data_IF_926271401988
#
_entry.id   IF_926271401988
#
_cell.length_a   1.000
_cell.length_b   1.000
_cell.length_c   1.000
_cell.angle_alpha   90.00
_cell.angle_beta   90.00
_cell.angle_gamma   90.00
#
_symmetry.space_group_name_H-M   'P 1'
#
loop_
_entity.id
_entity.type
_entity.pdbx_description
1 polymer ?
#
# COMPACT_ATOMS: atom_id res chain seq x y z
N UNK A 1 -18.32 -10.18 -4.94
CA UNK A 1 -18.81 -10.15 -3.55
C UNK A 1 -17.47 -9.92 -2.76
N UNK A 2 -17.75 -9.58 -1.48
CA UNK A 2 -17.11 -9.88 -0.34
C UNK A 2 -17.15 -10.79 0.11
N UNK A 3 -15.30 -10.82 0.69
CA UNK A 3 -14.87 -12.33 1.02
C UNK A 3 -15.33 -11.80 3.04
N UNK A 4 -15.75 -13.20 3.84
CA UNK A 4 -16.69 -13.31 4.94
C UNK A 4 -15.06 -13.16 6.06
N UNK A 5 -14.75 -12.86 6.97
CA UNK A 5 -14.19 -12.89 8.26
C UNK A 5 -14.61 -13.92 8.84
N UNK A 6 -14.07 -15.19 8.87
CA UNK A 6 -14.62 -16.50 9.62
C UNK A 6 -13.95 -16.38 11.29
N UNK A 7 -12.58 -15.77 11.17
CA UNK A 7 -12.02 -16.24 13.05
C UNK A 7 -10.49 -14.51 12.64
N UNK A 8 -11.07 -14.23 14.03
CA UNK A 8 -10.10 -13.43 14.41
C UNK A 8 -8.67 -13.93 15.06
N UNK A 9 -7.24 -13.81 14.08
CA UNK A 9 -6.13 -14.29 14.32
C UNK A 9 -5.50 -13.28 15.64
N UNK A 10 -5.00 -12.41 15.12
CA UNK A 10 -4.38 -11.33 16.10
C UNK A 10 -4.11 -9.61 15.80
N UNK A 11 -3.61 -8.89 16.28
CA UNK A 11 -3.68 -7.61 16.09
C UNK A 11 -2.52 -7.61 15.43
N UNK A 12 -1.98 -6.84 14.22
CA UNK A 12 -1.54 -5.94 14.23
C UNK A 12 -0.87 -5.02 14.25
N UNK A 13 0.49 -4.53 14.04
CA UNK A 13 0.94 -3.26 14.45
C UNK A 13 0.44 -2.32 13.09
N UNK A 14 0.80 -1.11 13.97
CA UNK A 14 0.62 0.33 12.32
C UNK A 14 -0.52 0.86 13.09
N UNK A 15 -0.39 2.30 12.76
CA UNK A 15 -1.85 3.55 13.10
C UNK A 15 -3.33 2.98 13.00
N UNK A 16 -3.00 2.54 11.47
CA UNK A 16 -4.81 1.77 11.14
C UNK A 16 -5.39 1.06 11.98
N UNK A 17 -4.03 0.36 12.99
CA UNK A 17 -5.05 -0.60 14.24
C UNK A 17 -5.08 -1.61 13.21
N UNK A 18 -4.57 -2.70 12.43
CA UNK A 18 -5.57 -3.60 11.64
C UNK A 18 -5.31 -4.85 12.66
N UNK A 19 -6.01 -6.10 12.17
CA UNK A 19 -6.22 -7.37 12.58
C UNK A 19 -6.20 -8.00 11.37
N UNK A 20 -5.08 -9.04 11.82
CA UNK A 20 -4.99 -10.50 10.76
C UNK A 20 -6.21 -11.21 11.16
N UNK A 21 -7.21 -11.52 10.19
CA UNK A 21 -8.30 -12.59 10.04
C UNK A 21 -7.97 -13.89 8.98
N UNK A 22 -8.89 -15.17 9.44
CA UNK A 22 -8.92 -16.00 7.91
C UNK A 22 -10.49 -15.83 7.91
N UNK A 23 -10.42 -15.73 6.28
CA UNK A 23 -11.88 -15.39 5.93
C UNK A 23 -12.10 -16.50 4.96
N UNK A 24 -13.61 -16.64 4.70
CA UNK A 24 -13.83 -17.77 4.03
C UNK A 24 -13.93 -18.57 3.17
N UNK A 25 -12.71 -17.86 2.17
CA UNK A 25 -12.17 -18.12 1.18
C UNK A 25 -10.42 -19.46 1.27
N UNK A 26 -10.37 -19.34 2.40
CA UNK A 26 -9.44 -20.20 3.54
C UNK A 26 -7.90 -18.94 3.47
N UNK A 27 -8.14 -18.08 3.09
CA UNK A 27 -7.12 -16.86 2.97
C UNK A 27 -7.11 -16.29 4.53
N UNK A 28 -5.66 -15.85 4.80
CA UNK A 28 -5.55 -14.81 5.71
C UNK A 28 -5.23 -12.99 5.41
N UNK A 29 -6.02 -12.17 5.88
CA UNK A 29 -6.29 -10.89 5.45
C UNK A 29 -5.53 -10.26 6.60
N UNK A 30 -4.82 -8.90 6.13
CA UNK A 30 -5.00 -8.09 7.26
C UNK A 30 -6.16 -6.82 6.68
N UNK A 31 -6.97 -6.93 7.79
CA UNK A 31 -7.91 -5.90 7.78
C UNK A 31 -8.29 -4.68 8.32
N UNK A 32 -8.38 -3.71 8.08
CA UNK A 32 -8.49 -2.55 8.23
C UNK A 32 -10.05 -1.95 8.50
N UNK A 33 -10.38 -1.44 9.64
CA UNK A 33 -11.87 -1.05 10.19
C UNK A 33 -12.47 0.28 9.99
N UNK A 34 -13.46 0.23 9.39
CA UNK A 34 -14.06 1.67 8.81
C UNK A 34 -13.63 2.60 10.28
N UNK A 35 -13.83 2.24 11.12
CA UNK A 35 -13.42 3.46 12.68
C UNK A 35 -12.20 3.28 12.90
N UNK A 36 -11.04 3.45 12.35
CA UNK A 36 -9.77 3.36 12.78
C UNK A 36 -9.38 4.88 12.88
N UNK A 37 -8.60 4.85 13.69
CA UNK A 37 -7.85 5.94 14.12
C UNK A 37 -7.33 7.03 12.90
N UNK A 38 -7.29 7.21 11.74
CA UNK A 38 -6.62 7.99 10.65
C UNK A 38 -7.12 8.37 10.50
N UNK A 39 -8.42 7.50 9.26
CA UNK A 39 -9.21 8.47 8.73
C UNK A 39 -9.97 7.29 8.07
N UNK A 40 -11.45 7.48 7.39
CA UNK A 40 -11.78 6.14 6.23
C UNK A 40 -11.30 6.42 5.50
N UNK A 41 -10.86 7.58 4.25
CA UNK A 41 -10.53 7.45 3.41
C UNK A 41 -9.38 6.85 2.93
N UNK A 42 -8.73 5.95 4.32
CA UNK A 42 -7.62 5.22 4.15
C UNK A 42 -8.22 4.32 3.84
N UNK A 43 -9.37 3.52 4.03
CA UNK A 43 -9.69 2.02 3.17
C UNK A 43 -9.89 2.43 1.68
N UNK A 44 -10.53 3.23 1.33
CA UNK A 44 -10.42 3.65 -0.34
C UNK A 44 -8.80 3.81 -1.04
N UNK A 45 -8.20 4.58 0.14
CA UNK A 45 -7.24 4.96 -0.61
C UNK A 45 -6.03 3.14 -0.37
N UNK A 46 -6.27 2.64 0.04
CA UNK A 46 -5.59 1.21 0.24
C UNK A 46 -5.94 0.63 -0.79
N UNK A 47 -7.15 0.40 -0.95
CA UNK A 47 -7.72 -0.54 -2.55
C UNK A 47 -7.34 0.28 -3.48
N UNK A 48 -7.41 1.54 -4.19
CA UNK A 48 -6.94 2.35 -5.11
C UNK A 48 -6.03 2.16 -5.43
N UNK A 49 -4.83 2.26 -4.81
CA UNK A 49 -3.48 2.62 -4.43
C UNK A 49 -2.68 1.44 -5.00
N UNK A 50 -3.04 -0.03 -4.35
CA UNK A 50 -2.52 -1.18 -4.22
C UNK A 50 -3.03 -1.54 -5.58
N UNK A 51 -4.26 -1.64 -5.95
CA UNK A 51 -5.03 -1.73 -7.56
C UNK A 51 -3.84 -1.16 -8.52
N UNK A 52 -3.96 -0.12 -8.37
CA UNK A 52 -3.18 0.92 -9.25
C UNK A 52 -1.47 0.00 -9.17
N UNK A 53 -0.88 -0.10 -8.39
CA UNK A 53 0.06 -1.61 -8.09
C UNK A 53 0.23 -1.93 -8.95
N UNK A 54 -0.62 -2.59 -8.50
CA UNK A 54 -0.75 -4.28 -9.04
C UNK A 54 -0.78 -4.08 -11.26
N UNK A 55 -1.64 -3.38 -11.54
CA UNK A 55 -2.05 -2.63 -12.68
C UNK A 55 -0.56 -2.47 -13.54
N UNK A 56 0.46 -1.19 -12.41
CA UNK A 56 1.53 -0.96 -12.75
C UNK A 56 2.70 -2.39 -12.96
N UNK A 57 1.99 -3.53 -12.48
CA UNK A 57 2.81 -4.39 -11.91
C UNK A 57 4.41 -4.82 -10.82
N UNK A 58 3.08 -3.85 -10.15
CA UNK A 58 4.61 -3.94 -8.74
C UNK A 58 3.76 -5.42 -8.07
N UNK A 59 5.03 -5.63 -6.93
CA UNK A 59 4.13 -6.74 -6.08
C UNK A 59 3.74 -6.35 -4.82
N UNK A 60 2.39 -6.54 -4.87
CA UNK A 60 1.33 -5.88 -3.81
C UNK A 60 0.51 -6.97 -4.08
N UNK A 61 0.47 -7.24 -2.05
CA UNK A 61 -0.62 -8.09 -1.99
C UNK A 61 -2.34 -8.09 -2.74
N UNK A 62 -3.11 -9.10 -3.23
CA UNK A 62 -4.56 -8.99 -3.72
C UNK A 62 -4.91 -8.54 -2.18
N UNK A 63 -6.12 -7.48 -2.82
CA UNK A 63 -6.67 -6.57 -1.85
C UNK A 63 -8.36 -6.90 -2.40
N UNK A 64 -9.31 -7.21 -0.73
CA UNK A 64 -10.27 -7.54 -1.08
C UNK A 64 -11.68 -6.42 -0.25
N UNK A 65 -12.75 -6.49 -0.79
CA UNK A 65 -13.43 -6.35 0.82
C UNK A 65 -13.74 -7.26 1.34
N UNK A 66 -13.82 -6.85 2.89
CA UNK A 66 -13.95 -8.02 4.13
C UNK A 66 -14.77 -8.10 4.26
N UNK A 67 -16.23 -8.24 4.56
CA UNK A 67 -17.15 -8.87 5.69
C UNK A 67 -16.97 -8.99 7.25
N UNK A 68 -17.06 -7.83 7.96
CA UNK A 68 -17.06 -8.69 9.94
C UNK A 68 -18.42 -8.53 9.94
N UNK A 69 -18.84 -9.67 10.49
CA UNK A 69 -19.79 -10.06 11.08
C UNK A 69 -20.37 -9.15 12.47
N UNK A 70 -21.26 -9.27 13.48
CA UNK A 70 -21.70 -8.89 14.70
C UNK A 70 -21.18 -9.89 14.82
N UNK A 71 -21.53 -11.04 15.30
CA UNK A 71 -20.99 -12.01 15.78
C UNK A 71 -19.58 -12.36 16.10
N UNK A 72 -18.76 -11.94 15.32
CA UNK A 72 -16.94 -12.23 15.67
C UNK A 72 -16.25 -10.95 15.55
N UNK A 73 -17.49 -10.07 15.76
CA UNK A 73 -16.92 -8.28 16.46
C UNK A 73 -17.22 -8.97 18.15
N UNK A 74 -18.60 -9.42 18.42
CA UNK A 74 -19.13 -9.72 19.76
C UNK A 74 -18.17 -10.53 20.16
N UNK A 75 -18.13 -11.55 20.15
CA UNK A 75 -16.89 -12.60 20.41
C UNK A 75 -15.74 -12.49 20.80
N UNK A 76 -14.87 -11.65 19.68
CA UNK A 76 -13.64 -11.60 20.13
C UNK A 76 -13.03 -9.97 20.83
N UNK A 77 -12.75 -10.21 22.25
CA UNK A 77 -12.32 -9.08 23.10
C UNK A 77 -11.42 -8.15 22.00
N UNK A 78 -10.85 -8.53 21.42
CA UNK A 78 -9.33 -7.97 20.85
C UNK A 78 -9.66 -7.18 19.87
N UNK A 79 -11.23 -7.43 19.31
CA UNK A 79 -11.41 -6.69 18.15
C UNK A 79 -11.73 -5.30 18.83
N UNK A 80 -10.70 -4.21 18.90
CA UNK A 80 -11.28 -2.82 19.41
C UNK A 80 -9.69 -1.87 18.91
N UNK A 81 -10.27 -1.04 18.76
CA UNK A 81 -9.29 0.64 18.77
C UNK A 81 -9.45 1.09 19.95
N UNK A 82 -7.45 1.33 19.98
CA UNK A 82 -6.69 1.44 21.42
C UNK A 82 -6.40 2.90 21.13
N UNK A 83 -7.52 4.54 21.51
CA UNK A 83 -6.90 5.69 21.50
C UNK A 83 -6.26 5.85 23.10
N UNK A 84 -5.40 7.05 23.08
CA UNK A 84 -5.48 7.91 23.62
C UNK A 84 -6.65 8.09 25.36
N UNK A 85 -6.44 6.99 26.11
CA UNK A 85 -7.52 6.52 27.25
C UNK A 85 -8.88 6.03 26.98
N UNK A 86 -8.81 5.47 25.53
CA UNK A 86 -10.24 5.15 25.19
C UNK A 86 -10.05 3.97 24.27
N UNK A 87 -10.95 2.73 24.61
CA UNK A 87 -11.05 1.59 23.72
C UNK A 87 -12.73 1.41 23.31
N UNK A 88 -12.05 1.67 21.93
CA UNK A 88 -13.82 1.38 20.81
C UNK A 88 -13.92 0.29 20.77
N UNK A 89 -15.15 -0.28 20.37
CA UNK A 89 -14.98 -1.75 19.70
C UNK A 89 -14.83 -1.48 18.17
N UNK A 90 -14.28 -2.39 17.37
CA UNK A 90 -14.50 -2.53 15.90
C UNK A 90 -15.72 -2.33 15.85
N UNK A 91 -15.80 -1.70 14.41
CA UNK A 91 -17.61 -1.98 13.98
C UNK A 91 -17.83 -2.84 13.00
N UNK A 92 -18.95 -3.97 12.59
CA UNK A 92 -18.88 -4.36 12.13
C UNK A 92 -19.44 -4.19 10.37
N UNK A 93 -19.42 -4.92 9.26
CA UNK A 93 -19.20 -4.44 7.92
C UNK A 93 -18.72 -4.56 7.15
N UNK A 94 -17.94 -3.73 6.03
CA UNK A 94 -17.27 -3.79 5.33
C UNK A 94 -16.37 -3.14 5.86
N UNK A 95 -15.30 -3.98 5.08
CA UNK A 95 -13.55 -3.50 5.99
C UNK A 95 -12.95 -3.70 4.62
N UNK A 96 -11.33 -2.99 4.19
CA UNK A 96 -10.23 -3.10 3.35
C UNK A 96 -9.81 -4.14 4.08
N UNK A 97 -9.51 -5.61 3.21
CA UNK A 97 -8.14 -6.54 3.64
C UNK A 97 -7.56 -6.68 2.21
N UNK A 98 -6.02 -6.85 2.68
CA UNK A 98 -4.85 -7.05 2.03
C UNK A 98 -4.71 -8.28 2.47
N UNK A 99 -4.27 -9.43 1.25
CA UNK A 99 -4.25 -10.88 1.73
C UNK A 99 -2.66 -10.92 2.56
N UNK A 100 -2.31 -11.96 3.18
CA UNK A 100 -1.20 -12.14 3.66
C UNK A 100 -0.55 -12.63 2.67
N UNK A 101 0.92 -12.27 2.78
CA UNK A 101 2.09 -12.26 1.70
C UNK A 101 2.55 -13.66 1.35
N UNK A 102 2.01 -14.70 2.82
CA UNK A 102 2.46 -15.92 2.88
C UNK A 102 1.59 -16.52 3.75
N UNK A 103 1.25 -17.65 4.01
CA UNK A 103 0.15 -18.95 5.08
C UNK A 103 1.25 -18.84 6.35
N UNK A 104 1.00 -18.55 7.29
CA UNK A 104 1.15 -18.26 8.58
C UNK A 104 1.89 -19.12 8.83
N UNK A 105 1.19 -19.93 8.36
CA UNK A 105 1.79 -21.59 8.75
C UNK A 105 3.17 -22.40 7.95
N UNK A 106 3.38 -21.52 6.74
CA UNK A 106 4.13 -22.21 5.92
C UNK A 106 5.77 -20.82 5.14
N UNK A 107 5.46 -19.84 6.40
CA UNK A 107 6.59 -19.07 5.83
C UNK A 107 6.63 -17.69 7.09
N UNK A 108 7.25 -16.82 6.39
CA UNK A 108 7.57 -15.69 7.92
C UNK A 108 7.42 -14.45 6.98
N UNK A 109 6.79 -13.36 7.73
CA UNK A 109 6.81 -11.89 6.96
C UNK A 109 7.54 -11.04 8.31
N UNK A 110 8.05 -10.09 7.15
CA UNK A 110 9.46 -9.04 8.81
C UNK A 110 8.67 -7.69 7.83
N UNK A 111 8.30 -6.84 8.84
CA UNK A 111 7.89 -5.71 8.63
C UNK A 111 9.23 -4.51 8.66
N UNK A 112 10.38 -5.25 8.72
CA UNK A 112 11.57 -4.43 8.81
C UNK A 112 12.85 -5.53 8.12
N UNK A 113 13.74 -4.87 7.77
CA UNK A 113 14.87 -5.42 6.99
C UNK A 113 16.21 -5.04 6.89
N UNK A 114 17.30 -5.31 7.83
CA UNK A 114 18.09 -4.30 7.72
C UNK A 114 19.03 -4.33 6.65
N UNK A 115 19.68 -3.23 6.24
CA UNK A 115 20.39 -2.76 5.54
C UNK A 115 21.51 -3.49 4.93
N UNK A 116 22.33 -4.18 5.68
CA UNK A 116 22.79 -5.25 5.31
C UNK A 116 22.66 -6.99 4.67
N UNK A 117 21.01 -7.29 5.11
CA UNK A 117 20.35 -8.13 4.66
C UNK A 117 19.67 -7.69 3.38
N UNK A 118 19.69 -6.77 2.45
CA UNK A 118 19.14 -6.11 1.32
C UNK A 118 19.40 -7.15 0.29
N UNK A 119 20.98 -7.98 0.03
CA UNK A 119 21.12 -8.27 -1.16
C UNK A 119 20.48 -9.93 -1.23
N UNK A 120 19.69 -10.03 0.13
CA UNK A 120 18.91 -11.45 0.29
C UNK A 120 17.33 -11.23 -0.29
N UNK A 121 17.55 -10.28 -0.76
CA UNK A 121 15.77 -9.74 -1.60
C UNK A 121 15.82 -10.13 -3.40
N UNK A 122 14.91 -10.65 -3.41
CA UNK A 122 14.36 -11.03 -4.61
C UNK A 122 14.86 -10.18 -5.89
N UNK A 123 13.70 -9.76 -5.28
CA UNK A 123 13.01 -8.24 -6.27
C UNK A 123 13.61 -6.96 -5.44
N UNK A 124 14.48 -6.19 -5.51
CA UNK A 124 15.03 -4.98 -4.67
C UNK A 124 14.91 -3.72 -5.56
N UNK A 125 15.05 -3.75 -6.98
CA UNK A 125 14.58 -3.46 -7.80
C UNK A 125 13.33 -2.69 -7.87
N UNK A 126 12.38 -3.59 -7.30
CA UNK A 126 10.90 -3.06 -7.30
C UNK A 126 10.47 -2.16 -6.82
N UNK A 127 11.68 -1.82 -5.75
CA UNK A 127 11.33 -0.12 -4.80
C UNK A 127 11.33 1.23 -5.45
N UNK A 128 12.65 1.11 -6.64
CA UNK A 128 12.29 2.08 -7.99
C UNK A 128 11.10 1.93 -8.39
N UNK A 129 10.37 0.75 -8.77
CA UNK A 129 8.88 1.08 -9.49
C UNK A 129 7.88 1.23 -8.52
N UNK A 130 7.85 0.94 -7.30
CA UNK A 130 7.10 1.06 -6.05
C UNK A 130 7.41 3.27 -5.38
N UNK A 131 8.50 3.63 -5.89
CA UNK A 131 8.58 4.66 -5.78
C UNK A 131 8.00 5.43 -7.15
N UNK A 132 7.69 5.34 -8.59
CA UNK A 132 7.07 5.67 -9.10
C UNK A 132 6.06 5.86 -8.64
N UNK A 133 4.88 4.95 -7.99
CA UNK A 133 3.87 4.90 -7.84
C UNK A 133 3.85 5.90 -6.41
N UNK A 134 4.32 6.09 -5.76
CA UNK A 134 4.35 7.01 -4.51
C UNK A 134 4.50 8.50 -5.29
N UNK A 135 5.12 8.65 -6.01
CA UNK A 135 5.02 9.87 -6.53
C UNK A 135 3.77 10.38 -7.44
N UNK A 136 3.19 9.55 -8.35
CA UNK A 136 2.62 9.74 -8.90
C UNK A 136 1.20 9.67 -8.13
N UNK A 137 1.23 8.73 -7.04
CA UNK A 137 -0.38 8.81 -6.27
C UNK A 137 0.19 9.82 -4.51
N UNK A 138 0.69 10.63 -4.56
CA UNK A 138 1.28 11.42 -4.06
C UNK A 138 1.30 10.58 -2.05
N UNK A 139 1.70 9.51 -2.01
CA UNK A 139 2.15 9.00 -1.00
C UNK A 139 2.51 10.13 0.14
N UNK A 140 1.54 10.19 1.20
CA UNK A 140 2.12 11.13 2.30
C UNK A 140 2.93 10.47 3.62
N UNK A 141 2.63 9.13 3.52
CA UNK A 141 3.94 8.76 4.60
C UNK A 141 5.38 8.46 4.21
N UNK A 142 6.39 7.28 4.80
CA UNK A 142 7.23 6.60 4.62
C UNK A 142 7.03 5.70 3.93
N UNK A 143 7.32 4.82 2.45
CA UNK A 143 6.82 3.53 2.10
C UNK A 143 7.34 2.84 2.41
N UNK A 144 6.51 1.59 2.94
CA UNK A 144 6.21 0.31 4.03
C UNK A 144 6.47 -0.88 2.77
N UNK A 145 7.43 -2.05 3.34
CA UNK A 145 7.15 -2.87 2.51
C UNK A 145 7.30 -4.07 3.63
N UNK A 146 6.80 -5.19 3.16
CA UNK A 146 6.66 -6.18 3.70
C UNK A 146 8.05 -7.37 3.15
N UNK A 147 8.60 -8.26 4.09
CA UNK A 147 9.48 -8.66 3.60
C UNK A 147 8.86 -10.01 3.83
N UNK A 148 9.20 -11.20 3.12
CA UNK A 148 8.33 -12.62 2.95
C UNK A 148 9.21 -13.56 2.62
N UNK A 149 9.21 -14.78 3.02
CA UNK A 149 9.62 -15.97 2.84
C UNK A 149 8.94 -17.49 3.11
N UNK A 150 9.19 -18.29 2.42
CA UNK A 150 8.86 -19.51 2.86
C UNK A 150 9.42 -20.41 3.51
N UNK A 151 9.06 -21.19 4.69
CA UNK A 151 10.05 -21.73 5.28
C UNK A 151 11.54 -22.39 5.07
N UNK A 152 11.57 -23.12 3.57
CA UNK A 152 12.34 -23.48 3.41
C UNK A 152 13.02 -22.75 2.35
N UNK A 153 12.86 -21.18 2.18
CA UNK A 153 13.41 -20.13 1.39
C UNK A 153 15.05 -19.50 2.21
N UNK A 154 15.69 -19.49 1.31
CA UNK A 154 16.88 -18.43 1.99
C UNK A 154 16.64 -17.21 1.69
N UNK A 155 15.91 -16.57 0.82
CA UNK A 155 15.89 -15.56 0.02
C UNK A 155 14.55 -14.87 0.52
N UNK A 156 14.47 -13.41 0.14
CA UNK A 156 13.03 -12.97 1.06
C UNK A 156 12.50 -12.50 -0.74
N UNK A 157 11.44 -12.05 -0.52
CA UNK A 157 10.52 -10.90 -1.62
C UNK A 157 9.90 -10.22 -0.54
N UNK A 158 9.75 -8.88 -1.16
CA UNK A 158 9.55 -7.86 -1.00
C UNK A 158 7.92 -8.03 -1.59
N UNK A 159 6.78 -7.66 -1.01
CA UNK A 159 5.67 -6.84 -1.66
C UNK A 159 5.35 -5.54 -0.19
N UNK A 160 4.49 -4.47 -1.30
CA UNK A 160 4.72 -2.99 -1.13
C UNK A 160 2.82 -3.02 -0.27
N UNK A 161 3.27 -2.10 1.06
CA UNK A 161 2.18 -2.71 2.11
C UNK A 161 1.62 -0.96 2.46
N UNK A 162 0.47 -0.66 3.01
CA UNK A 162 0.35 0.41 3.82
C UNK A 162 0.42 1.97 2.68
N UNK A 163 -0.61 1.41 1.96
CA UNK A 163 -1.26 2.68 0.91
C UNK A 163 -2.00 3.43 0.86
N UNK A 164 -2.11 3.66 2.89
CA UNK A 164 -3.16 4.45 2.98
C UNK A 164 -3.54 5.74 3.25
N UNK A 165 -1.85 6.11 3.23
CA UNK A 165 -1.21 7.47 2.98
C UNK A 165 -1.01 7.97 1.32
N UNK A 166 -1.14 6.95 0.71
CA UNK A 166 -1.67 7.98 -0.65
C UNK A 166 -2.61 9.09 -1.03
N UNK A 167 -2.43 9.98 -1.98
CA UNK A 167 -3.42 11.01 -2.26
C UNK A 167 -3.17 12.15 -0.77
N UNK A 168 -2.25 12.25 -0.24
CA UNK A 168 -2.18 12.81 1.07
C UNK A 168 -3.36 12.50 2.25
N UNK A 169 -3.65 10.61 2.17
CA UNK A 169 -4.63 10.65 2.98
C UNK A 169 -5.76 11.05 2.77
N UNK A 170 -6.83 11.75 4.09
CA UNK A 170 -7.87 11.96 3.99
C UNK A 170 -8.24 13.15 3.06
N UNK A 171 -7.11 13.95 2.69
CA UNK A 171 -7.31 15.21 2.18
C UNK A 171 -7.64 15.25 0.96
N UNK A 172 -6.99 14.08 0.02
CA UNK A 172 -7.12 13.93 -1.07
C UNK A 172 -6.74 14.71 -2.44
N UNK A 173 -5.17 15.68 -1.59
CA UNK A 173 -4.41 16.38 -2.53
C UNK A 173 -2.75 15.98 -2.42
N UNK A 174 -2.04 16.54 -3.29
CA UNK A 174 -0.78 16.39 -3.51
C UNK A 174 -0.32 17.78 -3.74
N UNK A 175 1.13 17.57 -2.19
CA UNK A 175 1.71 18.68 -1.91
C UNK A 175 3.05 18.45 -2.55
N UNK A 176 3.30 17.39 -3.32
CA UNK A 176 4.93 16.79 -3.89
C UNK A 176 5.73 17.19 -3.38
N UNK A 177 5.83 17.20 -1.76
CA UNK A 177 6.94 17.50 -0.67
C UNK A 177 7.94 16.09 -1.77
N UNK A 178 8.78 16.26 -2.06
CA UNK A 178 10.56 15.47 -2.26
C UNK A 178 10.57 13.90 -1.78
N UNK A 179 10.46 14.13 -0.34
CA UNK A 179 11.03 13.43 0.44
C UNK A 179 9.25 12.71 1.52
N UNK A 180 8.60 12.86 0.85
CA UNK A 180 7.20 12.16 1.56
C UNK A 180 7.27 10.76 0.39
N UNK A 181 7.01 9.49 0.43
CA UNK A 181 6.50 8.44 -0.36
C UNK A 181 7.90 7.62 -0.42
N UNK A 182 8.55 7.78 0.07
CA UNK A 182 9.89 7.00 -0.15
C UNK A 182 10.90 6.21 0.93
N UNK A 183 10.93 5.27 0.61
CA UNK A 183 11.54 4.03 1.63
C UNK A 183 12.08 5.06 2.41
N UNK A 184 12.89 4.73 3.88
CA UNK A 184 13.48 4.58 5.07
C UNK A 184 15.13 4.92 4.36
N UNK A 185 15.22 3.78 4.16
CA UNK A 185 16.84 3.35 3.67
C UNK A 185 17.19 3.63 2.27
N UNK A 186 18.15 4.02 1.72
CA UNK A 186 18.58 4.53 0.28
C UNK A 186 19.27 3.59 0.08
N UNK A 187 19.89 2.15 0.73
CA UNK A 187 19.72 1.24 -0.26
C UNK A 187 19.36 0.21 -0.92
N UNK A 188 18.26 0.50 -0.44
CA UNK A 188 17.16 -0.08 -1.80
C UNK A 188 16.86 0.34 -3.15
N UNK A 189 17.87 2.06 -3.68
CA UNK A 189 18.12 2.13 -4.60
C UNK A 189 19.08 2.44 -5.11
N UNK A 190 19.89 1.75 -4.51
CA UNK A 190 21.83 1.20 -4.95
C UNK A 190 21.75 0.73 -6.26
N UNK A 191 20.92 0.18 -6.68
CA UNK A 191 20.39 -0.29 -8.26
C UNK A 191 20.71 1.15 -9.13
N UNK A 192 19.62 1.57 -8.70
CA UNK A 192 19.15 3.16 -9.79
C UNK A 192 20.63 3.82 -10.50
N UNK A 193 20.45 3.27 -11.68
CA UNK A 193 22.08 4.08 -12.80
C UNK A 193 21.12 4.80 -13.42
N UNK A 194 19.82 5.22 -13.63
CA UNK A 194 18.97 5.95 -14.73
C UNK A 194 17.82 6.18 -14.76
N UNK A 195 17.45 6.20 -16.01
CA UNK A 195 15.91 5.75 -16.17
C UNK A 195 15.14 4.81 -16.78
N UNK A 196 16.14 3.81 -17.17
CA UNK A 196 16.07 2.26 -17.39
C UNK A 196 15.86 1.58 -15.66
N UNK A 197 16.42 2.15 -15.31
CA UNK A 197 15.96 1.61 -14.09
C UNK A 197 14.41 1.55 -12.85
N UNK A 198 13.67 2.55 -13.50
CA UNK A 198 12.41 2.63 -12.95
C UNK A 198 11.03 1.66 -14.28
N UNK A 199 12.30 1.09 -15.32
CA UNK A 199 11.05 0.30 -16.18
C UNK A 199 10.93 -1.10 -15.64
N UNK A 200 10.08 -1.86 -16.08
CA UNK A 200 8.91 -1.31 -17.10
C UNK A 200 7.83 -0.33 -16.23
N UNK A 201 7.65 -0.11 -14.90
CA UNK A 201 7.00 0.64 -14.02
C UNK A 201 6.43 1.87 -14.47
N UNK A 202 7.70 2.73 -14.62
CA UNK A 202 7.62 4.05 -15.32
C UNK A 202 6.64 3.99 -16.61
N UNK A 203 6.91 3.35 -17.53
CA UNK A 203 6.03 3.07 -19.09
C UNK A 203 5.00 2.41 -18.89
N UNK A 204 4.32 1.70 -17.42
CA UNK A 204 3.14 0.96 -17.17
C UNK A 204 2.49 2.54 -16.66
N UNK A 205 2.71 3.05 -15.55
CA UNK A 205 2.45 4.28 -15.44
C UNK A 205 1.69 5.28 -16.10
N UNK A 206 2.69 5.60 -16.86
CA UNK A 206 2.74 6.56 -18.21
C UNK A 206 1.91 6.46 -18.94
N UNK A 207 1.69 4.80 -19.51
CA UNK A 207 1.06 4.60 -20.37
C UNK A 207 -0.69 3.86 -19.55
N UNK A 208 -0.64 4.19 -18.52
CA UNK A 208 -2.09 2.99 -18.01
C UNK A 208 -3.57 3.94 -18.70
N UNK A 209 -4.37 2.99 -19.40
CA UNK A 209 -5.20 3.80 -19.79
C UNK A 209 -6.25 3.81 -18.72
N UNK A 210 -7.24 4.97 -18.82
CA UNK A 210 -8.19 5.57 -18.34
C UNK A 210 -9.63 4.59 -18.14
N UNK A 211 -9.95 3.81 -18.71
CA UNK A 211 -10.83 2.41 -18.21
C UNK A 211 -9.85 1.87 -17.60
N UNK A 212 -8.74 1.27 -17.67
CA UNK A 212 -8.38 0.67 -16.73
C UNK A 212 -7.98 1.24 -15.46
N UNK A 213 -7.38 2.43 -15.00
CA UNK A 213 -7.26 2.82 -13.87
C UNK A 213 -8.25 3.18 -13.29
N UNK A 214 -9.85 3.68 -13.48
CA UNK A 214 -11.44 3.70 -13.53
C UNK A 214 -11.91 2.25 -13.26
N UNK A 215 -11.19 0.98 -13.79
CA UNK A 215 -11.62 -0.32 -13.09
C UNK A 215 -10.84 -0.69 -11.98
N UNK A 216 -9.57 -0.07 -11.45
CA UNK A 216 -9.05 0.21 -9.77
C UNK A 216 -10.01 1.01 -8.83
N UNK A 217 -10.51 1.98 -9.06
CA UNK A 217 -11.68 2.12 -8.26
C UNK A 217 -12.98 1.58 -7.91
N UNK A 218 -13.46 0.53 -9.43
CA UNK A 218 -14.29 -0.63 -9.31
C UNK A 218 -14.98 -1.10 -8.18
N UNK A 219 -16.23 -0.91 -7.12
CA UNK A 219 -16.27 -1.47 -6.47
C UNK A 219 -15.59 -1.14 -4.80
N UNK A 220 -15.05 -0.17 -5.00
CA UNK A 220 -15.12 0.43 -4.02
C UNK A 220 -16.09 1.03 -2.71
N UNK A 221 -16.56 0.39 -1.53
CA UNK A 221 -17.37 1.00 -0.64
C UNK A 221 -17.64 1.82 -0.87
N UNK A 222 -19.11 3.46 -0.86
CA UNK A 222 -19.56 4.23 -0.83
C UNK A 222 -18.71 4.57 0.36
N UNK A 223 -19.41 4.24 1.43
CA UNK A 223 -18.78 4.59 2.63
C UNK A 223 -17.50 4.86 3.24
N UNK A 224 -16.91 4.31 2.37
CA UNK A 224 -14.95 4.42 2.55
C UNK A 224 -14.59 6.04 1.87
N UNK A 225 -15.28 6.58 1.25
CA UNK A 225 -14.91 8.09 0.86
C UNK A 225 -16.43 8.91 0.84
N UNK A 226 -17.24 8.77 2.19
CA UNK A 226 -18.66 9.60 2.70
C UNK A 226 -19.44 9.80 1.64
N UNK A 227 -19.71 8.47 0.65
CA UNK A 227 -20.21 8.54 -0.46
C UNK A 227 -20.86 10.19 -1.59
N UNK A 228 -19.32 10.77 -1.11
CA UNK A 228 -18.72 11.89 -2.44
C UNK A 228 -18.17 11.24 -3.54
N UNK A 229 -19.36 11.08 -4.63
CA UNK A 229 -18.47 10.67 -5.53
C UNK A 229 -17.65 11.27 -6.25
N UNK A 230 -18.30 12.72 -6.22
CA UNK A 230 -17.57 14.07 -7.18
C UNK A 230 -16.54 14.09 -6.46
N UNK A 231 -15.93 14.11 -5.15
CA UNK A 231 -14.53 13.96 -4.56
C UNK A 231 -13.58 12.59 -5.41
N UNK A 232 -14.48 11.46 -5.29
CA UNK A 232 -13.40 9.96 -6.21
C UNK A 232 -13.31 10.74 -7.89
N UNK A 233 -14.71 10.90 -7.85
CA UNK A 233 -14.11 11.68 -9.34
C UNK A 233 -13.32 12.76 -10.03
N UNK A 234 -12.73 13.32 -8.74
CA UNK A 234 -12.00 14.40 -8.64
C UNK A 234 -10.47 14.25 -8.48
N UNK A 235 -10.58 13.01 -7.89
CA UNK A 235 -9.08 12.24 -7.48
C UNK A 235 -8.85 11.34 -8.69
N UNK A 236 -9.72 10.99 -9.36
CA UNK A 236 -9.46 9.85 -10.12
C UNK A 236 -8.96 11.00 -12.02
N UNK A 237 -9.62 11.97 -11.97
CA UNK A 237 -9.46 12.54 -12.98
C UNK A 237 -7.81 13.81 -12.49
N UNK A 238 -7.52 13.61 -11.58
CA UNK A 238 -6.18 14.90 -10.89
C UNK A 238 -5.21 13.28 -11.14
N UNK A 239 -5.48 12.01 -10.71
CA UNK A 239 -4.47 10.80 -10.81
C UNK A 239 -4.58 10.60 -12.34
N UNK A 240 -4.99 10.77 -13.82
CA UNK A 240 -4.71 10.44 -15.14
C UNK A 240 -4.01 11.59 -15.66
N UNK A 241 -4.07 13.22 -15.08
CA UNK A 241 -3.08 13.91 -15.62
C UNK A 241 -1.81 14.01 -14.80
N UNK A 242 -1.39 13.90 -13.83
CA UNK A 242 -0.95 13.84 -13.13
C UNK A 242 0.05 12.53 -13.29
N UNK A 243 0.01 11.54 -14.01
CA UNK A 243 0.74 10.62 -14.17
C UNK A 243 1.89 10.82 -15.52
N UNK A 244 1.54 12.40 -16.39
CA UNK A 244 2.72 12.58 -17.02
C UNK A 244 4.26 13.63 -16.18
N UNK A 245 3.62 13.73 -14.97
CA UNK A 245 4.63 14.63 -14.16
C UNK A 245 5.36 13.66 -13.39
N UNK A 246 5.49 12.17 -13.26
CA UNK A 246 6.06 11.20 -12.43
C UNK A 246 7.59 11.23 -12.41
N UNK A 247 8.05 11.74 -13.72
CA UNK A 247 9.47 11.80 -13.69
C UNK A 247 10.07 12.90 -13.04
N UNK A 248 9.36 14.71 -13.40
CA UNK A 248 9.64 15.50 -12.54
C UNK A 248 9.94 15.56 -11.19
N UNK A 249 8.83 14.34 -10.35
CA UNK A 249 8.79 14.11 -8.94
C UNK A 249 9.65 13.27 -8.42
N UNK A 250 10.28 12.09 -9.37
CA UNK A 250 11.42 11.54 -9.48
C UNK A 250 12.67 12.43 -8.88
N UNK A 251 12.60 13.09 -10.17
CA UNK A 251 13.97 14.72 -10.32
C UNK A 251 13.73 14.56 -8.86
N UNK A 252 12.57 15.45 -8.52
CA UNK A 252 12.95 16.26 -7.45
C UNK A 252 13.60 15.85 -6.27
N UNK A 253 13.01 14.53 -5.99
CA UNK A 253 13.23 13.58 -5.12
C UNK A 253 14.75 13.22 -5.28
N UNK A 254 15.49 12.76 -6.67
CA UNK A 254 17.18 13.00 -6.75
C UNK A 254 17.82 13.96 -6.36
N UNK A 255 17.33 15.45 -6.48
CA UNK A 255 18.24 16.08 -6.42
C UNK A 255 17.65 16.77 -4.90
N UNK A 256 17.33 16.49 -4.22
CA UNK A 256 16.73 16.39 -2.67
C UNK A 256 18.31 16.21 -2.10
N UNK A 257 18.15 16.59 -0.37
CA UNK A 257 19.49 16.87 0.50
C UNK A 257 19.72 15.56 0.78
N UNK A 258 18.82 14.18 0.21
CA UNK A 258 18.62 12.63 0.35
C UNK A 258 19.76 12.20 -0.27
N UNK A 259 20.00 12.71 -1.58
CA UNK A 259 20.85 12.39 -2.40
C UNK A 259 20.55 10.58 -3.12
N UNK A 260 19.33 10.07 -3.15
CA UNK A 260 19.41 8.47 -3.01
C UNK A 260 19.87 7.73 -4.05
N UNK A 261 20.04 8.33 -4.97
CA UNK A 261 20.86 7.53 -6.45
C UNK A 261 22.03 8.08 -6.30
N UNK A 262 23.14 7.19 -5.58
CA UNK A 262 24.31 7.19 -5.63
C UNK A 262 24.94 7.08 -7.04
N UNK A 263 24.54 5.93 -7.89
CA UNK A 263 25.02 5.43 -8.91
C UNK A 263 24.08 6.02 -10.26
N UNK A 264 23.89 7.31 -10.22
CA UNK A 264 22.98 7.56 -11.39
C UNK A 264 23.59 8.19 -12.43
N UNK A 265 24.02 7.92 -13.70
CA UNK A 265 25.40 8.54 -14.75
C UNK A 265 24.08 9.59 -15.45
N UNK A 266 25.18 10.75 -15.65
CA UNK A 266 23.79 11.55 -16.52
C UNK A 266 23.73 11.43 -17.80
N UNK A 267 24.17 10.16 -18.22
CA UNK A 267 24.20 10.28 -20.13
C UNK A 267 23.69 8.99 -20.24
N UNK A 268 22.56 8.37 -19.27
CA UNK A 268 22.16 6.77 -19.66
C UNK A 268 20.08 7.44 -19.73
#
# INVERSE_FOLDING_TARGET
MAVIAVQHVRRMRGGAQGHMMRCSDGNFYVVKFRNNPQHVRVLANEMLATRLAEAAALPVPVTEVVEVGDWLVAQSSELNIQLAGNVLRCQPGLHFGSRYVVDPLQGQVFDYFPAAMLERVRNLETFAGMLVLDKWTGNANGRQAAFWRKSRERKYTAAFIDQGYCFNAGDWTFPDYPLRGVYAHNEVYAGVKGWQSFEPWLSNVEKMDQDRMWACASGIPPDWYGNDWEALERLMRCLIERRAMVRELILAFRLSQRRPFLNWRADA
#
